data_IF_651054617768
#
_entry.id   IF_651054617768
#
_cell.length_a   1.000
_cell.length_b   1.000
_cell.length_c   1.000
_cell.angle_alpha   90.00
_cell.angle_beta   90.00
_cell.angle_gamma   90.00
#
_symmetry.space_group_name_H-M   'P 1'
#
loop_
_entity.id
_entity.type
_entity.pdbx_description
1 polymer ?
#
# COMPACT_ATOMS: atom_id res chain seq x y z
N UNK A 1 -12.10 8.19 -29.22
CA UNK A 1 -10.87 8.39 -27.95
C UNK A 1 -10.43 6.84 -27.97
N UNK A 2 -8.81 6.81 -28.00
CA UNK A 2 -8.60 5.43 -27.77
C UNK A 2 -8.13 5.41 -26.53
N UNK A 3 -8.61 4.20 -25.79
CA UNK A 3 -8.21 4.21 -24.53
C UNK A 3 -6.88 3.68 -24.47
N UNK A 4 -6.28 4.41 -24.30
CA UNK A 4 -4.76 3.71 -23.40
C UNK A 4 -4.95 3.04 -22.07
N UNK A 5 -4.85 1.89 -22.12
CA UNK A 5 -4.46 0.87 -21.21
C UNK A 5 -3.05 1.56 -20.07
N UNK A 6 -2.94 1.54 -19.18
CA UNK A 6 -1.66 1.71 -18.47
C UNK A 6 -1.29 0.22 -17.12
N UNK A 7 -0.49 -0.26 -17.26
CA UNK A 7 -0.18 -1.61 -16.43
C UNK A 7 0.86 -0.81 -14.97
N UNK A 8 0.56 -0.90 -13.90
CA UNK A 8 1.82 -1.04 -12.75
C UNK A 8 1.81 -2.34 -11.96
N UNK A 9 3.11 -2.32 -11.93
CA UNK A 9 3.19 -3.82 -11.70
C UNK A 9 4.10 -3.67 -10.46
N UNK A 10 4.30 -4.03 -9.29
CA UNK A 10 4.86 -3.65 -7.91
C UNK A 10 5.15 -5.29 -7.13
N UNK A 11 6.23 -5.23 -6.16
CA UNK A 11 6.53 -6.28 -5.84
C UNK A 11 6.05 -6.27 -4.35
N UNK A 12 5.49 -7.11 -4.21
CA UNK A 12 4.91 -7.48 -2.77
C UNK A 12 6.26 -8.37 -1.68
N UNK A 13 6.33 -7.73 -0.70
CA UNK A 13 7.70 -8.81 0.10
C UNK A 13 6.67 -9.67 0.77
N UNK A 14 7.70 -11.02 1.34
CA UNK A 14 6.94 -11.84 1.76
C UNK A 14 6.85 -11.48 3.47
N UNK A 15 5.32 -11.72 3.68
CA UNK A 15 4.41 -11.44 4.92
C UNK A 15 4.12 -12.28 5.85
N UNK A 16 4.80 -12.28 6.79
CA UNK A 16 4.77 -12.98 7.67
C UNK A 16 3.07 -13.55 7.86
N UNK A 17 2.69 -14.91 8.59
CA UNK A 17 1.59 -15.26 8.62
C UNK A 17 0.97 -14.54 9.63
N UNK A 18 -0.65 -14.60 9.66
CA UNK A 18 -1.15 -13.74 10.31
C UNK A 18 -1.10 -11.82 10.34
N UNK A 19 -0.06 -11.49 9.78
CA UNK A 19 0.29 -10.35 9.44
C UNK A 19 -0.27 -9.17 7.91
N UNK A 20 -1.24 -10.12 7.61
CA UNK A 20 -1.57 -10.12 6.43
C UNK A 20 -2.86 -9.05 6.46
N UNK A 21 -3.64 -8.55 7.48
CA UNK A 21 -4.77 -7.85 7.64
C UNK A 21 -4.07 -6.25 8.12
N UNK A 22 -2.85 -6.19 8.88
CA UNK A 22 -1.94 -5.00 8.80
C UNK A 22 -1.03 -4.13 7.95
N UNK A 23 -0.39 -5.27 6.92
CA UNK A 23 -0.36 -4.78 5.88
C UNK A 23 -1.28 -4.55 4.83
N UNK A 24 -1.70 -4.90 4.43
CA UNK A 24 -3.24 -4.47 3.46
C UNK A 24 -3.98 -2.98 4.24
N UNK A 25 -4.03 -2.56 5.36
CA UNK A 25 -4.27 -1.53 6.53
C UNK A 25 -3.66 -0.28 5.67
N UNK A 26 -1.92 -0.70 5.94
CA UNK A 26 -1.39 0.25 5.45
C UNK A 26 -1.23 0.29 3.93
N UNK A 27 -0.80 -1.08 3.59
CA UNK A 27 -1.38 -0.28 1.61
C UNK A 27 -2.27 0.47 1.33
N UNK A 28 -3.45 0.80 2.05
CA UNK A 28 -4.38 1.27 2.14
C UNK A 28 -4.39 2.98 1.87
N UNK A 29 -4.15 2.49 3.68
CA UNK A 29 -3.65 4.64 4.05
C UNK A 29 -2.62 4.96 3.51
N UNK A 30 -1.49 4.36 2.83
CA UNK A 30 -0.83 5.41 2.27
C UNK A 30 -1.02 5.32 0.20
N UNK A 31 -1.93 4.53 -0.31
CA UNK A 31 -2.54 4.94 -0.85
C UNK A 31 -3.61 6.14 -0.73
N UNK A 32 -4.47 5.98 -0.39
CA UNK A 32 -5.36 7.39 0.43
C UNK A 32 -4.78 8.59 0.82
N UNK A 33 -3.59 8.53 1.61
CA UNK A 33 -2.53 9.44 2.09
C UNK A 33 -3.28 9.91 3.09
N UNK A 34 -4.07 8.91 4.05
CA UNK A 34 -4.25 8.72 5.47
C UNK A 34 -3.70 7.68 6.12
N UNK A 35 -4.13 8.19 7.90
CA UNK A 35 -3.54 7.05 8.98
C UNK A 35 -4.70 6.45 9.66
N UNK A 36 -5.92 6.29 8.95
CA UNK A 36 -6.83 5.74 9.91
C UNK A 36 -6.45 4.45 10.60
N UNK A 37 -5.74 3.77 10.12
CA UNK A 37 -5.46 2.59 11.01
C UNK A 37 -3.95 2.60 11.38
N UNK A 38 -3.80 3.69 11.67
CA UNK A 38 -2.05 3.89 12.28
C UNK A 38 -1.80 3.27 13.85
N UNK A 39 -3.29 3.26 14.69
CA UNK A 39 -3.70 2.72 16.10
C UNK A 39 -4.11 1.45 16.15
N UNK A 40 -4.17 0.65 14.80
CA UNK A 40 -4.63 -0.33 14.95
C UNK A 40 -3.67 -1.59 15.13
N UNK A 41 -2.41 -1.62 14.49
CA UNK A 41 -1.44 -2.96 14.34
C UNK A 41 -1.17 -2.95 15.95
N UNK A 42 -1.05 -4.58 16.04
CA UNK A 42 -0.46 -4.74 17.40
C UNK A 42 1.17 -4.90 16.90
N UNK A 43 1.85 -3.88 18.43
CA UNK A 43 3.45 -3.82 18.13
C UNK A 43 4.06 -4.89 17.02
N UNK A 44 3.99 -6.04 17.04
CA UNK A 44 4.37 -7.38 16.36
C UNK A 44 3.98 -6.87 15.12
N UNK A 45 3.07 -6.84 14.63
CA UNK A 45 2.44 -6.22 12.83
C UNK A 45 2.93 -4.96 12.76
N UNK A 46 3.13 -4.02 13.54
CA UNK A 46 3.56 -2.67 13.22
C UNK A 46 4.57 -2.45 12.27
N UNK A 47 5.30 -3.56 12.16
CA UNK A 47 6.32 -3.29 10.79
C UNK A 47 5.72 -3.91 9.59
N UNK A 48 4.77 -4.59 9.47
CA UNK A 48 3.89 -5.15 8.50
C UNK A 48 3.20 -4.13 8.12
N UNK A 49 2.58 -3.28 8.61
CA UNK A 49 1.34 -2.29 8.41
C UNK A 49 2.51 -0.76 7.85
N UNK A 50 3.84 -0.63 8.74
CA UNK A 50 4.63 0.00 7.82
C UNK A 50 5.26 0.11 6.28
N UNK A 51 5.54 -1.55 6.00
CA UNK A 51 5.89 -1.92 4.45
C UNK A 51 4.77 -1.63 3.93
N UNK A 52 3.56 -1.65 4.26
CA UNK A 52 2.26 -1.77 3.25
C UNK A 52 1.87 -0.08 3.18
N UNK A 53 2.52 0.53 4.12
CA UNK A 53 2.61 2.24 3.78
C UNK A 53 3.20 2.84 2.57
N UNK A 54 4.47 1.92 2.58
CA UNK A 54 5.70 2.07 1.91
C UNK A 54 5.30 2.27 0.10
N UNK A 55 4.40 0.75 0.10
CA UNK A 55 4.20 0.21 -0.84
C UNK A 55 2.78 0.83 -1.41
N UNK A 56 1.96 1.48 -0.57
CA UNK A 56 0.60 2.25 -1.29
C UNK A 56 1.26 3.71 -1.45
N UNK A 57 2.00 4.31 -1.06
CA UNK A 57 3.09 5.46 -0.94
C UNK A 57 3.29 4.83 -3.03
N UNK A 58 4.11 3.97 -3.02
CA UNK A 58 4.83 3.93 -4.21
C UNK A 58 3.72 3.83 -5.37
N UNK A 59 2.58 3.04 -5.26
CA UNK A 59 1.57 2.72 -6.06
C UNK A 59 0.91 4.12 -6.30
N UNK A 60 0.62 4.71 -5.32
CA UNK A 60 -0.20 6.29 -5.46
C UNK A 60 0.56 7.06 -6.67
N UNK A 61 1.92 7.09 -6.34
CA UNK A 61 3.38 7.96 -7.23
C UNK A 61 3.10 7.48 -8.55
N UNK A 62 2.99 5.85 -8.85
CA UNK A 62 3.41 5.65 -10.07
C UNK A 62 1.93 5.50 -10.83
N UNK A 63 0.83 5.88 -10.51
CA UNK A 63 -0.67 6.12 -10.82
C UNK A 63 -0.71 7.77 -11.03
N UNK A 64 -0.09 8.68 -10.10
CA UNK A 64 -0.48 9.77 -10.44
C UNK A 64 0.97 10.20 -11.72
N UNK A 65 1.91 10.01 -11.86
CA UNK A 65 2.55 9.72 -13.51
C UNK A 65 1.93 9.16 -14.59
N UNK A 66 0.85 8.38 -14.29
CA UNK A 66 0.21 8.00 -15.43
C UNK A 66 -0.98 8.81 -16.41
N UNK A 67 -2.01 9.45 -14.71
CA UNK A 67 -3.41 10.04 -14.95
C UNK A 67 -2.35 11.03 -14.71
N UNK A 68 -2.85 12.27 -15.49
CA UNK A 68 -2.78 13.83 -15.32
C UNK A 68 -4.13 14.63 -15.24
#
# INVERSE_FOLDING_TARGET
>A
MSSSTHKVTLDIPDIPHGHGLSFKRGVADGLLDTKKHESLPHDTHSASYQRGIALGITLKNEIAKLVK
#
